data_IF_799990667163
#
_entry.id   IF_799990667163
#
_cell.length_a   1.000
_cell.length_b   1.000
_cell.length_c   1.000
_cell.angle_alpha   90.00
_cell.angle_beta   90.00
_cell.angle_gamma   90.00
#
_symmetry.space_group_name_H-M   'P 1'
#
loop_
_entity.id
_entity.type
_entity.pdbx_description
1 polymer ?
#
# COMPACT_ATOMS: atom_id res chain seq x y z
N UNK A 1 31.78 -56.39 6.91
CA UNK A 1 31.62 -55.38 6.69
C UNK A 1 30.40 -54.72 6.68
N UNK A 2 29.96 -54.09 7.84
CA UNK A 2 28.78 -53.74 8.10
C UNK A 2 27.75 -53.57 6.84
N UNK A 3 28.04 -52.57 5.41
CA UNK A 3 27.29 -52.27 4.80
C UNK A 3 28.62 -52.75 3.10
N UNK A 4 27.30 -53.69 2.90
CA UNK A 4 27.74 -54.50 1.61
C UNK A 4 27.08 -53.83 0.49
N UNK A 5 27.51 -53.60 -0.70
CA UNK A 5 27.17 -52.81 -1.44
C UNK A 5 26.00 -53.72 -2.76
N UNK A 6 26.23 -54.98 -2.13
CA UNK A 6 25.26 -56.19 -3.19
C UNK A 6 24.30 -56.03 -2.00
N UNK A 7 23.94 -55.78 -1.06
CA UNK A 7 22.92 -55.48 0.13
C UNK A 7 22.31 -54.35 0.00
N UNK A 8 23.02 -52.95 -0.32
CA UNK A 8 22.88 -51.80 -0.50
C UNK A 8 22.03 -52.18 -1.90
N UNK A 9 22.61 -52.64 -2.84
CA UNK A 9 21.52 -52.54 -4.22
C UNK A 9 20.18 -54.02 -4.21
N UNK A 10 19.76 -54.29 -3.34
CA UNK A 10 19.01 -55.21 -3.03
C UNK A 10 17.95 -54.70 -2.22
N UNK A 11 18.02 -53.30 -1.46
CA UNK A 11 17.34 -53.16 -0.38
C UNK A 11 16.20 -52.65 -1.05
N UNK A 12 14.90 -52.63 -0.46
CA UNK A 12 13.69 -52.42 -1.19
C UNK A 12 13.29 -50.80 -0.64
N UNK A 13 12.38 -50.14 -1.53
CA UNK A 13 12.51 -48.64 -1.58
C UNK A 13 11.75 -48.23 0.09
N UNK A 14 12.10 -47.44 1.18
CA UNK A 14 11.14 -47.55 2.44
C UNK A 14 12.29 -48.04 3.09
N UNK A 15 13.16 -49.21 3.19
CA UNK A 15 13.95 -49.62 3.92
C UNK A 15 15.06 -48.78 4.39
N UNK A 16 15.83 -49.06 5.29
CA UNK A 16 17.78 -48.93 5.47
C UNK A 16 18.43 -49.46 6.32
N UNK A 17 19.47 -49.53 5.81
CA UNK A 17 20.95 -50.12 6.73
C UNK A 17 21.27 -49.42 7.54
N UNK A 18 21.49 -50.05 8.80
CA UNK A 18 22.18 -49.47 10.01
C UNK A 18 23.66 -50.10 10.14
N UNK A 19 24.80 -49.93 10.61
CA UNK A 19 25.83 -50.17 11.09
C UNK A 19 26.38 -50.01 12.36
N UNK A 20 26.44 -51.25 13.59
CA UNK A 20 26.70 -51.26 14.79
C UNK A 20 28.69 -50.15 14.89
N UNK A 21 29.30 -50.24 13.59
CA UNK A 21 30.31 -49.77 13.92
C UNK A 21 30.37 -48.60 13.62
N UNK A 22 29.05 -48.06 13.02
CA UNK A 22 28.82 -46.39 12.89
C UNK A 22 27.99 -45.89 13.28
N UNK A 23 27.47 -45.67 14.41
CA UNK A 23 26.41 -45.20 15.37
C UNK A 23 25.88 -44.36 14.48
N UNK A 24 24.69 -44.21 13.98
CA UNK A 24 23.76 -42.68 13.35
C UNK A 24 23.76 -43.02 11.97
N UNK A 25 25.03 -43.56 11.54
CA UNK A 25 25.09 -43.63 9.68
C UNK A 25 23.83 -44.81 9.42
N UNK A 26 23.18 -44.42 8.49
CA UNK A 26 22.41 -45.00 7.98
C UNK A 26 22.33 -45.06 6.30
N UNK A 27 21.91 -45.75 5.00
CA UNK A 27 21.31 -45.66 4.13
C UNK A 27 20.05 -46.27 3.58
N UNK A 28 19.37 -45.11 3.21
CA UNK A 28 18.04 -45.30 3.21
C UNK A 28 17.84 -45.54 1.55
N UNK A 29 16.85 -46.42 1.31
CA UNK A 29 16.80 -47.01 0.05
C UNK A 29 15.14 -46.14 -0.35
N UNK A 30 15.39 -44.79 -1.52
CA UNK A 30 13.94 -44.55 -2.31
C UNK A 30 13.98 -45.45 -3.53
N UNK A 31 12.77 -45.18 -3.98
CA UNK A 31 12.03 -46.05 -4.81
C UNK A 31 13.23 -45.39 -6.16
N UNK A 32 13.77 -44.51 -6.26
CA UNK A 32 14.95 -44.39 -7.40
C UNK A 32 16.17 -43.96 -7.10
N UNK A 33 16.85 -44.05 -5.71
CA UNK A 33 17.83 -43.64 -5.12
C UNK A 33 18.45 -44.17 -3.71
N UNK A 34 19.72 -44.48 -3.64
CA UNK A 34 19.94 -44.70 -2.67
C UNK A 34 20.50 -44.03 -1.86
N UNK A 35 20.54 -43.43 -0.72
CA UNK A 35 21.38 -41.94 0.09
C UNK A 35 21.72 -42.17 1.44
N UNK A 36 23.28 -42.00 1.25
CA UNK A 36 23.95 -41.97 3.07
C UNK A 36 22.98 -40.67 4.00
N UNK A 37 22.79 -41.15 5.32
CA UNK A 37 21.44 -40.11 5.78
C UNK A 37 22.91 -40.79 7.35
N UNK A 38 23.17 -39.16 8.22
CA UNK A 38 23.44 -39.61 9.64
C UNK A 38 21.79 -39.17 10.64
N UNK A 39 21.93 -39.74 11.27
CA UNK A 39 20.73 -39.75 12.15
C UNK A 39 21.65 -39.49 13.48
N UNK A 40 21.17 -38.55 14.25
CA UNK A 40 21.79 -38.28 15.49
C UNK A 40 21.04 -37.49 16.66
N UNK A 41 21.20 -37.90 18.14
CA UNK A 41 20.68 -36.51 18.70
C UNK A 41 21.17 -35.45 18.63
N UNK A 42 20.10 -33.78 18.50
CA UNK A 42 20.97 -33.27 18.68
C UNK A 42 21.20 -32.50 20.40
N UNK A 43 22.73 -32.37 20.25
CA UNK A 43 23.20 -31.58 21.27
C UNK A 43 22.56 -30.33 21.95
N UNK A 44 21.23 -29.45 21.15
CA UNK A 44 20.94 -28.57 21.77
C UNK A 44 19.13 -28.80 22.21
N UNK A 45 18.86 -28.96 21.39
CA UNK A 45 17.31 -29.43 21.48
C UNK A 45 17.12 -30.87 21.77
N UNK A 46 18.42 -31.60 22.17
CA UNK A 46 17.97 -33.30 22.65
C UNK A 46 16.74 -33.95 21.53
N UNK A 47 16.23 -33.32 20.06
CA UNK A 47 15.30 -33.84 19.53
C UNK A 47 16.28 -34.80 18.43
N UNK A 48 15.91 -35.85 17.98
CA UNK A 48 16.41 -37.03 16.42
C UNK A 48 16.50 -35.65 15.59
N UNK A 49 17.63 -35.61 14.67
CA UNK A 49 17.65 -35.04 13.51
C UNK A 49 18.20 -36.31 12.46
N UNK A 50 18.19 -35.93 11.15
CA UNK A 50 18.31 -36.34 10.21
C UNK A 50 19.18 -35.82 9.29
N UNK A 51 20.79 -35.57 8.74
CA UNK A 51 21.11 -35.04 7.79
C UNK A 51 21.77 -35.80 6.77
N UNK A 52 21.22 -36.03 5.33
CA UNK A 52 21.93 -35.69 4.57
C UNK A 52 23.30 -36.09 4.12
N UNK A 53 24.06 -36.93 4.29
CA UNK A 53 25.01 -37.30 3.43
C UNK A 53 25.74 -36.82 1.68
N UNK A 54 24.77 -37.89 1.46
CA UNK A 54 25.25 -38.21 -0.26
C UNK A 54 24.74 -39.06 -0.91
N UNK A 55 24.52 -39.34 -2.51
CA UNK A 55 24.00 -39.94 -2.94
C UNK A 55 24.98 -41.52 -2.91
N UNK A 56 24.60 -42.82 -2.98
CA UNK A 56 24.98 -43.72 -3.41
C UNK A 56 24.44 -44.28 -4.98
N UNK A 57 25.28 -44.62 -5.97
CA UNK A 57 26.81 -45.29 -5.81
C UNK A 57 27.74 -43.85 -6.19
N UNK A 58 27.51 -42.81 -6.32
CA UNK A 58 28.19 -41.63 -6.85
C UNK A 58 29.14 -41.29 -5.27
N UNK A 59 28.50 -41.71 -4.09
CA UNK A 59 29.53 -41.29 -3.05
C UNK A 59 29.80 -42.82 -2.07
N UNK A 60 31.14 -43.11 -2.62
CA UNK A 60 31.62 -44.31 -1.59
C UNK A 60 31.56 -44.39 -0.07
N UNK A 61 31.06 -45.67 0.66
CA UNK A 61 30.98 -45.83 1.86
C UNK A 61 32.11 -45.29 2.32
N UNK A 62 33.65 -45.11 1.83
CA UNK A 62 34.58 -44.98 2.77
C UNK A 62 34.42 -43.36 2.64
N UNK A 63 33.81 -42.56 1.93
CA UNK A 63 33.61 -41.02 1.73
C UNK A 63 32.58 -40.46 2.55
N UNK A 64 31.81 -41.44 2.75
CA UNK A 64 29.82 -41.52 3.62
C UNK A 64 30.81 -41.81 4.88
N UNK A 65 31.82 -42.41 5.44
CA UNK A 65 32.14 -42.46 7.11
C UNK A 65 32.72 -41.38 7.52
N UNK A 66 33.83 -40.81 6.29
CA UNK A 66 34.73 -39.56 6.26
C UNK A 66 33.96 -38.16 6.76
N UNK A 67 33.01 -38.09 5.79
CA UNK A 67 31.72 -37.32 6.29
C UNK A 67 30.88 -37.07 7.41
N UNK A 68 30.42 -38.48 8.15
CA UNK A 68 30.16 -38.85 9.21
C UNK A 68 31.01 -38.43 10.65
N UNK A 69 32.34 -38.68 10.09
CA UNK A 69 33.36 -38.31 11.39
C UNK A 69 33.37 -36.94 11.61
N UNK A 70 33.30 -36.18 10.42
CA UNK A 70 33.22 -35.05 10.45
C UNK A 70 31.90 -34.04 11.04
N UNK A 71 30.57 -34.89 10.68
CA UNK A 71 29.50 -34.29 11.67
C UNK A 71 28.95 -34.51 12.60
N UNK A 72 29.96 -35.55 13.12
CA UNK A 72 30.18 -36.29 14.58
C UNK A 72 31.21 -35.30 15.60
N UNK A 73 32.53 -34.94 14.62
CA UNK A 73 33.37 -34.20 15.19
C UNK A 73 32.31 -32.56 15.71
N UNK A 74 31.79 -32.13 14.58
CA UNK A 74 30.90 -30.77 14.87
C UNK A 74 29.98 -31.02 15.77
N UNK A 75 29.24 -32.34 16.12
CA UNK A 75 28.06 -32.31 16.88
C UNK A 75 28.83 -32.07 18.71
N UNK A 76 30.26 -33.06 18.51
CA UNK A 76 31.01 -33.08 19.46
C UNK A 76 31.07 -32.06 20.47
N UNK A 77 31.82 -31.05 19.67
CA UNK A 77 31.92 -29.83 19.63
C UNK A 77 30.31 -28.90 20.06
N UNK A 78 29.31 -29.53 20.25
CA UNK A 78 27.97 -28.77 21.01
C UNK A 78 27.30 -27.98 19.62
N UNK A 79 27.93 -28.34 18.36
CA UNK A 79 26.98 -27.90 17.60
C UNK A 79 26.40 -28.70 17.07
N UNK A 80 24.83 -27.75 16.22
CA UNK A 80 23.95 -28.89 15.35
C UNK A 80 24.25 -28.57 14.02
N UNK A 81 24.55 -29.44 13.10
CA UNK A 81 25.08 -29.17 12.01
C UNK A 81 23.50 -28.76 11.08
N UNK A 82 22.58 -29.01 11.29
CA UNK A 82 21.10 -29.46 10.85
C UNK A 82 20.43 -27.89 11.41
N UNK A 83 21.03 -27.50 12.65
CA UNK A 83 20.77 -26.22 12.53
C UNK A 83 21.40 -24.79 11.97
N UNK A 84 23.10 -24.92 11.67
CA UNK A 84 23.28 -23.95 10.93
C UNK A 84 22.81 -24.20 9.39
N UNK A 85 22.47 -25.22 8.45
CA UNK A 85 22.10 -25.08 7.32
C UNK A 85 21.07 -24.69 7.22
N UNK A 86 19.94 -25.25 8.01
CA UNK A 86 19.02 -24.05 8.45
C UNK A 86 18.58 -23.00 8.58
N UNK A 87 19.83 -22.39 9.32
CA UNK A 87 19.72 -20.72 9.76
C UNK A 87 20.41 -20.49 8.39
N UNK A 88 21.50 -20.73 8.02
CA UNK A 88 21.94 -20.09 6.70
C UNK A 88 21.29 -20.30 5.19
N UNK A 89 20.35 -21.33 5.27
CA UNK A 89 19.48 -21.18 3.98
C UNK A 89 18.22 -20.13 4.56
N UNK A 90 17.51 -19.81 5.21
CA UNK A 90 16.89 -19.25 6.08
C UNK A 90 17.12 -17.24 6.02
N UNK A 91 18.53 -17.28 6.35
CA UNK A 91 19.48 -16.52 6.19
C UNK A 91 19.60 -15.29 4.34
N UNK A 92 20.10 -17.05 3.67
CA UNK A 92 19.87 -16.33 2.30
C UNK A 92 18.26 -16.24 1.86
N UNK A 93 17.65 -16.79 2.12
CA UNK A 93 16.17 -16.85 1.62
C UNK A 93 15.58 -15.28 2.14
N UNK A 94 15.98 -14.49 3.20
CA UNK A 94 15.30 -13.45 3.86
C UNK A 94 16.50 -12.63 3.16
N UNK A 95 17.83 -12.63 3.14
CA UNK A 95 18.32 -11.45 2.44
C UNK A 95 18.31 -11.92 0.51
N UNK A 96 17.79 -12.57 -0.15
CA UNK A 96 17.20 -12.29 -1.19
C UNK A 96 16.02 -12.16 -1.60
N UNK A 97 15.07 -11.73 -0.37
CA UNK A 97 13.32 -11.40 -0.43
C UNK A 97 13.60 -10.25 -0.32
N UNK A 98 14.46 -9.53 0.73
CA UNK A 98 15.09 -8.14 1.14
C UNK A 98 15.64 -7.81 -0.27
N UNK A 99 16.44 -8.06 -0.98
CA UNK A 99 17.39 -7.44 -2.12
C UNK A 99 15.66 -7.20 -2.84
N UNK A 100 15.01 -8.19 -3.10
CA UNK A 100 13.85 -8.22 -4.51
C UNK A 100 12.77 -7.21 -3.61
N UNK A 101 12.91 -7.15 -2.49
CA UNK A 101 11.36 -6.07 -1.97
C UNK A 101 12.29 -4.74 -1.88
N UNK A 102 13.99 -4.33 -2.06
CA UNK A 102 14.49 -2.97 -2.11
C UNK A 102 14.39 -2.77 -3.64
N UNK A 103 14.85 -3.95 -4.76
CA UNK A 103 14.59 -3.59 -5.83
C UNK A 103 12.88 -2.86 -6.14
N UNK A 104 12.22 -4.04 -5.88
CA UNK A 104 10.64 -3.44 -6.39
C UNK A 104 10.63 -1.93 -5.49
N UNK A 105 10.67 -1.35 -4.10
CA UNK A 105 10.83 0.21 -4.02
C UNK A 105 11.76 0.67 -4.89
N UNK A 106 12.85 0.60 -5.14
CA UNK A 106 13.32 0.95 -6.12
C UNK A 106 13.06 1.49 -7.46
N UNK A 107 12.01 0.70 -7.98
CA UNK A 107 10.98 1.20 -9.15
C UNK A 107 10.16 1.28 -8.77
N UNK A 108 9.23 1.61 -7.68
CA UNK A 108 8.06 1.98 -7.58
C UNK A 108 8.17 3.82 -7.57
N UNK A 109 7.35 3.85 -8.56
CA UNK A 109 7.56 5.40 -9.21
C UNK A 109 5.63 6.45 -8.25
N UNK A 110 5.96 7.47 -8.43
CA UNK A 110 5.28 8.06 -7.66
C UNK A 110 3.50 8.25 -8.61
N UNK A 111 4.02 8.28 -10.18
CA UNK A 111 2.58 7.21 -10.56
C UNK A 111 1.94 6.29 -10.19
N UNK A 112 2.77 5.27 -9.86
CA UNK A 112 2.24 3.95 -9.53
C UNK A 112 1.57 4.40 -8.19
N UNK A 113 2.29 5.00 -7.35
CA UNK A 113 2.12 5.73 -6.22
C UNK A 113 0.50 6.04 -6.20
N UNK A 114 0.31 7.13 -6.92
CA UNK A 114 -0.68 7.59 -7.51
C UNK A 114 -1.67 6.92 -7.95
N UNK A 115 -1.85 5.91 -8.55
CA UNK A 115 -2.59 4.87 -9.42
C UNK A 115 -3.20 3.46 -8.36
N UNK A 116 -2.13 3.27 -7.01
CA UNK A 116 -2.69 2.63 -6.18
C UNK A 116 -3.40 2.89 -4.86
N UNK A 117 -3.37 4.41 -4.35
CA UNK A 117 -4.27 5.03 -3.91
C UNK A 117 -5.54 5.24 -4.46
N UNK A 118 -5.66 5.38 -5.86
CA UNK A 118 -7.17 5.92 -6.74
C UNK A 118 -7.36 4.33 -6.34
N UNK A 119 -6.97 3.16 -6.78
CA UNK A 119 -7.77 2.05 -6.93
C UNK A 119 -7.67 1.43 -5.73
N UNK A 120 -7.38 1.48 -4.42
CA UNK A 120 -7.08 0.69 -3.53
C UNK A 120 -8.23 1.94 -2.21
N UNK A 121 -7.88 2.96 -2.45
CA UNK A 121 -9.02 3.72 -1.67
C UNK A 121 -10.10 4.55 -2.26
N UNK A 122 -9.39 5.97 -3.04
CA UNK A 122 -9.92 6.95 -3.59
C UNK A 122 -11.64 6.39 -4.39
N UNK A 123 -11.15 4.99 -5.26
CA UNK A 123 -12.51 4.61 -6.32
C UNK A 123 -13.67 4.17 -5.75
N UNK A 124 -13.07 3.51 -4.09
CA UNK A 124 -14.39 2.37 -3.86
C UNK A 124 -14.79 3.33 -2.13
N UNK A 125 -14.00 4.34 -1.88
CA UNK A 125 -14.72 4.74 -0.80
C UNK A 125 -15.77 6.61 -0.97
N UNK A 126 -14.87 7.27 -2.25
CA UNK A 126 -15.64 8.59 -2.71
C UNK A 126 -16.91 8.25 -3.40
N UNK A 127 -17.74 9.29 -3.65
CA UNK A 127 -18.59 9.64 -4.48
C UNK A 127 -17.48 9.56 -6.08
N UNK A 128 -18.70 9.26 -6.94
CA UNK A 128 -17.89 9.06 -8.33
C UNK A 128 -17.37 10.54 -9.08
N UNK A 129 -18.05 11.45 -9.09
CA UNK A 129 -17.27 12.58 -9.14
C UNK A 129 -15.86 13.03 -8.52
N UNK A 130 -16.03 12.98 -7.38
CA UNK A 130 -14.89 13.35 -6.16
C UNK A 130 -13.84 12.85 -6.73
N UNK A 131 -13.87 11.39 -6.97
CA UNK A 131 -12.48 10.42 -7.36
C UNK A 131 -12.01 10.60 -8.55
N UNK A 132 -13.36 10.56 -9.83
CA UNK A 132 -12.81 11.21 -11.06
C UNK A 132 -11.84 12.35 -11.08
N UNK A 133 -12.31 13.46 -10.13
CA UNK A 133 -11.96 14.61 -9.96
C UNK A 133 -9.98 13.95 -9.78
N UNK A 134 -9.98 13.34 -9.02
CA UNK A 134 -8.26 12.88 -8.53
C UNK A 134 -7.86 12.10 -9.22
N UNK A 135 -8.51 11.40 -9.90
CA UNK A 135 -7.65 10.91 -11.11
C UNK A 135 -7.59 11.44 -11.87
N UNK A 136 -8.02 12.40 -12.35
CA UNK A 136 -8.07 13.83 -13.98
C UNK A 136 -6.37 14.27 -12.76
N UNK A 137 -6.73 15.00 -11.22
CA UNK A 137 -5.72 15.36 -11.44
C UNK A 137 -4.25 14.50 -11.35
N UNK A 138 -3.91 13.86 -10.88
CA UNK A 138 -3.01 12.78 -10.95
C UNK A 138 -2.62 12.45 -12.31
N UNK A 139 -3.44 12.00 -12.90
CA UNK A 139 -3.24 12.12 -14.55
C UNK A 139 -2.36 13.43 -15.51
N UNK A 140 -3.29 14.59 -14.74
CA UNK A 140 -2.55 15.63 -15.35
C UNK A 140 -1.29 16.93 -15.20
N UNK A 141 -1.58 16.50 -13.62
CA UNK A 141 -0.74 17.48 -12.75
C UNK A 141 0.55 17.22 -12.28
N UNK A 142 0.86 15.80 -12.46
CA UNK A 142 2.10 15.18 -11.98
C UNK A 142 3.54 15.67 -12.35
N UNK A 143 3.20 15.90 -13.70
CA UNK A 143 4.62 16.08 -15.22
C UNK A 143 5.57 15.42 -14.31
N UNK A 144 6.55 15.85 -14.46
CA UNK A 144 8.20 15.03 -14.40
C UNK A 144 8.42 14.35 -12.81
N UNK A 145 7.68 14.66 -12.09
CA UNK A 145 7.76 14.32 -11.01
C UNK A 145 7.12 12.75 -11.27
N UNK A 146 6.11 12.72 -11.55
CA UNK A 146 5.10 11.25 -12.15
C UNK A 146 6.19 10.39 -12.42
N UNK A 147 7.01 9.92 -13.15
CA UNK A 147 8.17 9.15 -13.37
C UNK A 147 9.07 8.80 -12.60
N UNK A 148 9.30 9.98 -11.59
CA UNK A 148 10.28 9.90 -10.69
C UNK A 148 10.15 8.06 -9.68
N UNK A 149 11.41 7.56 -9.18
CA UNK A 149 11.28 6.70 -8.01
C UNK A 149 10.30 7.64 -6.69
N UNK A 150 9.64 7.02 -6.39
CA UNK A 150 9.12 7.47 -4.91
C UNK A 150 10.12 8.01 -3.46
N UNK A 151 11.34 6.97 -3.62
CA UNK A 151 11.98 7.16 -2.86
C UNK A 151 13.14 8.26 -3.08
N UNK A 152 13.50 8.53 -4.20
CA UNK A 152 13.95 9.58 -4.54
C UNK A 152 13.50 11.15 -4.18
N UNK A 153 12.60 11.07 -4.12
CA UNK A 153 11.47 12.34 -4.42
C UNK A 153 12.09 12.86 -3.07
N UNK A 154 12.63 14.34 -3.44
CA UNK A 154 13.33 15.17 -2.29
C UNK A 154 12.28 16.29 -1.84
N UNK A 155 12.60 17.36 -0.84
CA UNK A 155 11.52 18.34 -0.81
C UNK A 155 11.67 19.13 -1.73
N UNK A 156 12.45 19.21 -2.47
CA UNK A 156 12.84 20.59 -3.53
C UNK A 156 11.86 20.41 -4.42
N UNK A 157 11.64 18.90 -5.05
CA UNK A 157 11.05 18.16 -6.29
C UNK A 157 9.41 18.43 -5.70
N UNK A 158 8.94 18.27 -4.32
CA UNK A 158 7.58 18.30 -4.09
C UNK A 158 7.11 19.71 -4.00
N UNK A 159 8.18 20.63 -3.25
CA UNK A 159 8.22 22.05 -3.86
C UNK A 159 7.95 22.81 -4.50
N UNK A 160 8.43 22.31 -5.62
CA UNK A 160 8.83 23.28 -7.06
C UNK A 160 7.18 22.35 -8.00
N UNK A 161 6.85 21.68 -7.47
CA UNK A 161 5.69 21.02 -8.35
C UNK A 161 4.44 21.53 -7.75
N UNK A 162 4.28 22.23 -7.05
CA UNK A 162 3.08 22.41 -5.87
C UNK A 162 3.14 24.44 -6.53
N UNK A 163 4.36 24.50 -6.07
CA UNK A 163 4.18 26.27 -6.15
C UNK A 163 4.57 26.16 -8.11
N UNK A 164 4.37 25.64 -8.98
CA UNK A 164 4.25 25.68 -10.14
C UNK A 164 2.38 25.87 -10.57
N UNK A 165 2.39 24.98 -9.92
CA UNK A 165 0.41 24.97 -9.93
C UNK A 165 -0.15 26.12 -8.85
N UNK A 166 0.50 25.97 -8.05
CA UNK A 166 -0.12 27.20 -7.04
C UNK A 166 -0.11 28.60 -7.78
N UNK A 167 0.77 28.87 -8.81
CA UNK A 167 1.01 30.79 -9.77
C UNK A 167 -0.54 30.96 -10.66
N UNK A 168 -0.70 29.42 -11.09
CA UNK A 168 -1.85 29.87 -11.83
C UNK A 168 -3.27 29.12 -11.27
N UNK A 169 -3.47 28.20 -10.29
CA UNK A 169 -4.33 27.34 -10.33
C UNK A 169 -4.26 27.25 -8.76
N UNK A 170 -3.97 28.29 -7.63
CA UNK A 170 -4.17 27.77 -6.34
C UNK A 170 -4.93 26.52 -5.29
N UNK A 171 -5.82 26.73 -5.98
CA UNK A 171 -7.18 25.73 -5.03
C UNK A 171 -6.47 24.57 -5.52
N UNK A 172 -6.49 24.45 -6.99
CA UNK A 172 -6.25 22.78 -7.17
C UNK A 172 -4.47 23.09 -6.74
N UNK A 173 -3.89 23.51 -6.51
CA UNK A 173 -2.12 23.25 -5.57
C UNK A 173 -2.39 22.44 -4.64
N UNK A 174 -3.45 23.51 -3.96
CA UNK A 174 -4.05 22.93 -2.56
C UNK A 174 -4.66 21.22 -2.18
N UNK A 175 -5.03 21.26 -3.64
CA UNK A 175 -5.62 19.81 -3.28
C UNK A 175 -4.78 18.50 -3.58
N UNK A 176 -3.98 18.90 -5.15
CA UNK A 176 -2.99 18.32 -4.96
C UNK A 176 -1.76 18.24 -4.18
N UNK A 177 -1.91 18.67 -3.29
CA UNK A 177 -1.03 18.36 -2.11
C UNK A 177 -1.42 17.93 -1.32
N UNK A 178 -2.85 17.93 -0.99
CA UNK A 178 -3.51 17.19 0.38
C UNK A 178 -3.60 15.61 -0.58
N UNK A 179 -3.77 15.61 -1.56
CA UNK A 179 -4.09 14.24 -1.96
C UNK A 179 -2.72 13.52 -2.49
N UNK A 180 -1.72 14.02 -2.85
CA UNK A 180 -0.41 13.52 -2.81
C UNK A 180 0.14 13.22 -1.39
N UNK A 181 -0.25 14.08 -0.33
CA UNK A 181 0.19 13.68 0.91
C UNK A 181 -0.40 12.17 1.66
N UNK A 182 -2.21 12.25 1.46
CA UNK A 182 -2.77 11.32 1.66
C UNK A 182 -2.37 9.65 0.69
N UNK A 183 -1.93 9.98 -0.63
CA UNK A 183 -1.59 8.95 -1.45
C UNK A 183 -0.51 8.28 -0.39
N UNK A 184 0.60 9.18 -0.62
CA UNK A 184 2.28 8.92 0.51
C UNK A 184 1.74 8.21 2.07
N UNK A 185 0.71 8.36 2.51
CA UNK A 185 0.32 7.71 4.02
C UNK A 185 -0.07 6.24 3.44
N UNK A 186 -0.73 6.35 2.53
CA UNK A 186 -1.25 5.16 2.15
C UNK A 186 0.01 4.23 1.60
N UNK A 187 0.56 4.71 1.10
CA UNK A 187 1.99 3.91 0.64
C UNK A 187 2.75 3.15 1.43
N UNK A 188 2.78 4.25 2.23
CA UNK A 188 3.74 4.11 3.98
C UNK A 188 2.64 3.07 4.96
N UNK A 189 2.11 2.76 5.04
CA UNK A 189 0.91 1.96 5.57
C UNK A 189 0.88 0.52 5.16
N UNK A 190 1.25 0.51 3.92
CA UNK A 190 1.04 -0.69 2.61
C UNK A 190 2.45 -1.15 2.38
N UNK A 191 3.03 -0.57 3.49
CA UNK A 191 4.84 -1.04 3.33
C UNK A 191 5.44 -1.05 1.84
N UNK A 192 4.79 -0.02 0.92
CA UNK A 192 5.29 -0.43 -0.41
C UNK A 192 6.68 0.87 -0.59
N UNK A 193 6.55 1.54 0.92
CA UNK A 193 8.31 2.90 0.60
C UNK A 193 8.69 2.31 1.70
N UNK A 194 10.54 2.66 1.67
CA UNK A 194 11.15 2.58 2.67
C UNK A 194 9.77 3.19 4.15
N UNK A 195 10.18 2.81 5.29
CA UNK A 195 10.28 3.80 6.45
C UNK A 195 10.83 4.65 6.62
N UNK A 196 12.31 5.39 5.88
CA UNK A 196 13.29 6.23 5.83
C UNK A 196 12.53 7.56 5.19
N UNK A 197 11.20 7.26 4.46
CA UNK A 197 11.45 8.02 3.14
C UNK A 197 9.94 8.89 4.10
N UNK A 198 9.85 10.38 4.61
CA UNK A 198 9.44 11.22 5.15
C UNK A 198 8.05 11.66 4.51
N UNK A 199 6.43 12.01 4.14
CA UNK A 199 6.16 12.53 3.62
C UNK A 199 6.18 14.23 3.64
N UNK A 200 6.56 14.31 2.89
CA UNK A 200 6.97 15.71 1.92
C UNK A 200 5.97 16.76 1.82
N UNK A 201 5.18 16.21 1.39
CA UNK A 201 3.55 16.71 0.77
C UNK A 201 3.28 17.52 2.00
N UNK A 202 3.06 16.82 3.24
CA UNK A 202 1.94 17.57 4.03
C UNK A 202 3.18 18.66 4.72
N UNK A 203 4.45 18.34 4.99
CA UNK A 203 5.22 19.69 5.25
C UNK A 203 5.32 20.75 4.60
N UNK A 204 5.28 20.51 3.62
CA UNK A 204 5.47 21.84 2.39
C UNK A 204 4.08 22.77 2.14
N UNK A 205 4.83 24.08 1.93
CA UNK A 205 3.48 25.31 1.70
C UNK A 205 2.50 25.03 2.48
N UNK A 206 2.41 24.87 3.81
CA UNK A 206 1.50 24.64 5.40
C UNK A 206 0.74 25.87 4.95
N UNK A 207 -0.34 26.47 4.76
CA UNK A 207 -0.96 27.69 5.29
C UNK A 207 -0.70 28.85 4.04
N UNK A 208 0.65 28.72 3.13
CA UNK A 208 1.19 29.92 2.49
C UNK A 208 0.31 29.64 0.86
N UNK A 209 -0.27 28.68 0.62
CA UNK A 209 -0.75 28.74 -0.37
C UNK A 209 -2.27 29.83 -0.38
N UNK A 210 -2.01 31.00 -0.72
CA UNK A 210 -3.29 32.06 -1.30
C UNK A 210 -4.18 32.00 -2.69
N UNK A 211 -5.54 32.01 -2.32
CA UNK A 211 -6.03 32.37 -3.66
C UNK A 211 -6.12 33.71 -3.73
N UNK A 212 -5.54 34.34 -4.81
CA UNK A 212 -5.52 36.02 -4.90
C UNK A 212 -7.04 36.46 -6.03
N UNK A 213 -8.08 35.36 -5.95
CA UNK A 213 -9.14 35.71 -6.72
C UNK A 213 -9.13 35.63 -8.21
N UNK A 214 -10.49 35.55 -9.28
CA UNK A 214 -10.60 35.34 -10.16
C UNK A 214 -9.95 36.74 -11.18
N UNK A 215 -9.02 36.67 -12.36
CA UNK A 215 -8.65 37.79 -12.82
C UNK A 215 -9.46 37.90 -13.58
N UNK A 216 -10.04 39.00 -14.04
CA UNK A 216 -10.95 38.96 -15.26
C UNK A 216 -10.33 40.69 -15.87
N UNK A 217 -9.87 40.30 -17.11
CA UNK A 217 -10.12 41.31 -18.01
C UNK A 217 -8.35 42.20 -17.14
N UNK A 218 -7.30 41.43 -16.98
CA UNK A 218 -6.18 41.77 -16.29
C UNK A 218 -6.49 42.26 -14.86
N UNK A 219 -7.31 42.92 -14.01
CA UNK A 219 -7.86 42.80 -12.99
C UNK A 219 -7.99 41.68 -12.59
N UNK A 220 -7.64 41.69 -10.51
CA UNK A 220 -7.90 40.71 -10.09
C UNK A 220 -9.44 40.58 -8.86
N UNK A 221 -10.06 40.13 -9.71
CA UNK A 221 -11.42 40.37 -8.59
C UNK A 221 -10.96 39.30 -7.48
N UNK A 222 -11.23 39.74 -6.33
CA UNK A 222 -10.95 39.13 -5.22
C UNK A 222 -11.75 38.13 -5.03
N UNK A 223 -11.44 36.93 -3.69
CA UNK A 223 -11.94 36.04 -3.44
C UNK A 223 -13.80 36.09 -3.45
N UNK A 224 -14.09 37.13 -3.51
CA UNK A 224 -15.74 37.01 -3.18
C UNK A 224 -16.23 36.89 -4.30
N UNK A 225 -16.83 36.11 -4.36
CA UNK A 225 -18.10 35.42 -5.66
C UNK A 225 -19.09 36.80 -5.64
N UNK A 226 -19.15 37.03 -6.91
CA UNK A 226 -20.27 38.40 -7.55
C UNK A 226 -21.52 37.62 -6.81
N UNK A 227 -21.86 38.83 -6.25
CA UNK A 227 -23.87 38.25 -5.69
C UNK A 227 -24.55 39.33 -6.92
N UNK A 228 -25.63 38.49 -7.29
CA UNK A 228 -26.36 40.22 -8.36
C UNK A 228 -27.30 40.68 -6.82
N UNK A 229 -26.87 42.25 -7.34
CA UNK A 229 -27.90 43.08 -6.42
C UNK A 229 -29.16 43.44 -6.59
N UNK A 230 -30.04 43.64 -5.64
CA UNK A 230 -31.11 43.64 -5.92
C UNK A 230 -31.64 44.00 -7.14
N UNK A 231 -31.07 45.04 -7.57
CA UNK A 231 -31.96 45.92 -9.09
C UNK A 231 -31.64 44.83 -9.93
N UNK A 232 -30.42 43.96 -9.71
CA UNK A 232 -29.76 43.51 -11.23
C UNK A 232 -30.88 42.20 -10.86
N UNK A 233 -31.55 41.47 -9.54
CA UNK A 233 -32.14 40.25 -9.69
C UNK A 233 -33.72 40.85 -10.22
N UNK A 234 -33.75 42.41 -9.61
CA UNK A 234 -35.09 42.93 -10.33
C UNK A 234 -35.35 43.01 -12.04
N UNK A 235 -33.54 43.08 -12.49
CA UNK A 235 -33.66 43.28 -14.03
C UNK A 235 -33.74 41.69 -14.68
N UNK A 236 -33.17 40.78 -14.17
CA UNK A 236 -33.17 39.60 -14.55
C UNK A 236 -34.91 38.80 -14.20
N UNK A 237 -35.27 38.89 -13.31
CA UNK A 237 -37.12 38.86 -13.21
C UNK A 237 -37.79 39.28 -13.83
N UNK A 238 -37.56 40.74 -14.24
CA UNK A 238 -38.08 41.32 -15.89
C UNK A 238 -37.67 40.52 -17.04
N UNK A 239 -36.62 40.02 -17.22
CA UNK A 239 -36.20 39.32 -18.09
C UNK A 239 -36.26 37.76 -18.24
N UNK A 240 -37.05 37.42 -17.55
CA UNK A 240 -37.32 36.05 -16.93
C UNK A 240 -38.05 35.34 -18.53
N UNK A 241 -39.41 35.64 -19.18
CA UNK A 241 -40.17 35.70 -19.77
C UNK A 241 -39.75 35.50 -20.95
N UNK A 242 -38.51 35.60 -21.25
CA UNK A 242 -37.48 35.23 -22.36
C UNK A 242 -37.01 33.99 -22.24
N UNK A 243 -36.80 33.21 -21.80
CA UNK A 243 -36.11 32.12 -21.01
C UNK A 243 -37.44 30.87 -21.79
N UNK A 244 -37.21 29.78 -21.18
CA UNK A 244 -38.31 28.73 -21.23
C UNK A 244 -39.23 28.29 -20.48
N UNK A 245 -40.23 27.98 -20.43
CA UNK A 245 -41.05 27.98 -19.11
C UNK A 245 -40.38 27.36 -17.81
N UNK A 246 -39.71 25.78 -18.58
CA UNK A 246 -39.02 25.35 -16.87
C UNK A 246 -37.90 26.15 -16.69
N UNK A 247 -37.27 26.92 -17.41
CA UNK A 247 -35.79 27.79 -17.09
C UNK A 247 -36.47 28.82 -15.95
N UNK A 248 -37.28 29.86 -16.51
CA UNK A 248 -38.46 30.48 -15.94
C UNK A 248 -39.00 29.70 -14.42
N UNK A 249 -39.27 28.67 -14.48
CA UNK A 249 -39.96 28.10 -12.92
C UNK A 249 -39.01 27.87 -12.27
N UNK A 250 -37.61 27.07 -12.91
CA UNK A 250 -36.55 27.14 -12.13
C UNK A 250 -35.81 28.17 -11.57
N UNK A 251 -36.05 28.70 -11.99
CA UNK A 251 -35.18 30.44 -11.60
C UNK A 251 -36.20 30.75 -10.77
N UNK A 252 -37.39 30.89 -10.60
CA UNK A 252 -37.91 31.58 -9.96
C UNK A 252 -38.34 30.94 -8.30
N UNK A 253 -38.37 29.73 -8.22
CA UNK A 253 -38.32 28.54 -7.61
C UNK A 253 -37.16 28.87 -6.38
N UNK A 254 -35.78 28.78 -7.24
CA UNK A 254 -34.55 28.86 -6.92
C UNK A 254 -34.52 30.41 -6.17
N UNK A 255 -35.02 31.31 -6.46
CA UNK A 255 -35.02 32.92 -6.03
C UNK A 255 -35.90 33.18 -4.76
N UNK A 256 -36.97 32.23 -4.73
CA UNK A 256 -38.22 31.78 -3.41
C UNK A 256 -37.40 31.40 -2.46
N UNK A 257 -36.98 29.95 -2.98
CA UNK A 257 -36.82 29.09 -1.92
C UNK A 257 -35.76 28.93 -1.37
N UNK A 258 -34.19 29.90 -1.77
CA UNK A 258 -32.90 29.92 -1.14
C UNK A 258 -32.19 28.46 -1.13
N UNK A 259 -32.76 27.09 -2.07
CA UNK A 259 -32.28 25.88 -1.59
C UNK A 259 -31.09 25.67 -2.77
N UNK A 260 -29.94 24.46 -2.50
CA UNK A 260 -29.28 24.72 -3.66
C UNK A 260 -29.13 23.83 -4.80
N UNK A 261 -28.60 24.18 -5.87
CA UNK A 261 -29.34 24.02 -7.34
C UNK A 261 -28.90 22.77 -7.37
N UNK A 262 -28.35 21.36 -7.04
CA UNK A 262 -28.16 20.61 -6.78
C UNK A 262 -29.24 19.44 -6.01
N UNK A 263 -30.65 20.18 -5.72
CA UNK A 263 -31.62 19.43 -4.72
C UNK A 263 -33.01 19.34 -5.58
N UNK A 264 -32.60 20.31 -6.62
CA UNK A 264 -34.42 20.57 -7.65
C UNK A 264 -34.51 19.41 -8.69
N UNK A 265 -33.73 18.83 -8.93
CA UNK A 265 -34.32 17.63 -9.62
C UNK A 265 -35.14 16.17 -8.59
N UNK A 266 -35.58 16.18 -8.27
CA UNK A 266 -36.47 15.30 -7.78
C UNK A 266 -37.34 15.08 -8.83
N UNK A 267 -38.11 13.44 -9.35
CA UNK A 267 -39.14 13.27 -10.72
C UNK A 267 -40.63 14.10 -10.30
N UNK A 268 -41.17 14.41 -10.59
CA UNK A 268 -42.37 14.77 -10.79
C UNK A 268 -43.28 14.56 -9.63
N UNK A 269 -43.96 15.41 -8.88
CA UNK A 269 -44.91 15.36 -7.36
C UNK A 269 -46.10 14.68 -7.35
N UNK A 270 -46.12 13.84 -7.35
CA UNK A 270 -47.37 13.36 -6.91
C UNK A 270 -48.22 13.74 -5.78
N UNK A 271 -49.28 14.00 -6.11
CA UNK A 271 -50.12 15.14 -5.58
C UNK A 271 -50.61 15.23 -3.94
N UNK A 272 -49.92 14.43 -3.01
CA UNK A 272 -49.93 14.54 -1.73
C UNK A 272 -48.66 13.82 -0.89
N UNK A 273 -47.90 15.07 -0.49
CA UNK A 273 -46.94 14.77 0.49
C UNK A 273 -45.97 16.17 0.56
N UNK A 274 -45.72 16.79 1.44
CA UNK A 274 -44.59 18.28 1.93
C UNK A 274 -43.55 17.37 1.81
N UNK A 275 -42.47 17.88 0.67
CA UNK A 275 -41.46 17.77 0.46
C UNK A 275 -40.28 17.61 1.41
N UNK A 276 -39.92 16.95 1.99
CA UNK A 276 -38.82 16.81 3.32
C UNK A 276 -37.20 16.70 2.21
N UNK A 277 -37.24 17.81 2.14
CA UNK A 277 -35.59 17.93 1.34
C UNK A 277 -34.18 17.64 2.73
N UNK A 278 -34.11 16.52 2.34
CA UNK A 278 -32.80 15.96 3.02
C UNK A 278 -31.50 16.84 2.39
N UNK A 279 -30.64 17.64 3.77
CA UNK A 279 -29.89 18.37 3.07
C UNK A 279 -28.34 17.01 3.09
N UNK A 280 -27.74 16.98 2.23
CA UNK A 280 -26.52 16.28 2.26
C UNK A 280 -25.32 17.07 2.74
N UNK A 281 -25.43 17.07 4.19
CA UNK A 281 -24.73 17.83 5.21
C UNK A 281 -23.21 16.94 4.87
N UNK A 282 -22.33 18.10 4.86
CA UNK A 282 -20.83 17.41 4.81
C UNK A 282 -20.29 17.98 6.37
N UNK A 283 -20.28 16.53 6.93
CA UNK A 283 -19.90 16.74 8.51
C UNK A 283 -18.84 17.02 8.55
N UNK A 284 -18.55 18.57 9.09
CA UNK A 284 -17.43 18.29 10.17
C UNK A 284 -17.60 18.07 11.51
N UNK A 285 -16.41 17.45 11.63
CA UNK A 285 -16.14 16.88 12.92
C UNK A 285 -15.43 17.81 14.00
N UNK A 286 -16.34 18.24 14.94
CA UNK A 286 -15.86 19.02 16.00
C UNK A 286 -16.10 18.26 17.48
N UNK A 287 -14.79 17.66 17.70
CA UNK A 287 -14.05 17.11 18.34
C UNK A 287 -15.12 17.37 20.40
N UNK A 288 -15.55 16.10 20.68
CA UNK A 288 -15.34 15.61 22.48
C UNK A 288 -15.06 16.92 23.26
N UNK A 289 -15.87 17.09 24.09
CA UNK A 289 -15.91 17.58 25.52
C UNK A 289 -16.76 17.21 26.34
N UNK A 290 -16.35 17.14 27.60
CA UNK A 290 -17.43 16.61 28.27
C UNK A 290 -17.93 15.39 28.87
N UNK A 291 -17.58 14.86 29.68
CA UNK A 291 -17.88 13.68 30.62
C UNK A 291 -16.93 14.57 32.15
N UNK A 292 -17.98 14.56 33.00
CA UNK A 292 -18.10 15.06 34.28
C UNK A 292 -18.63 13.58 35.47
N UNK A 293 -17.93 13.39 36.31
CA UNK A 293 -17.56 12.97 37.31
C UNK A 293 -19.03 11.60 37.63
N UNK A 294 -18.62 10.66 37.58
CA UNK A 294 -18.74 10.52 39.21
C UNK A 294 -17.98 9.36 40.30
N UNK A 295 -17.84 9.98 41.50
CA UNK A 295 -17.47 9.52 42.74
C UNK A 295 -16.59 8.20 42.84
N UNK A 296 -14.94 8.15 43.52
CA UNK A 296 -15.61 7.82 44.91
C UNK A 296 -14.03 7.50 45.83
N UNK A 297 -14.06 7.81 47.24
CA UNK A 297 -13.35 7.69 48.10
C UNK A 297 -11.85 8.83 48.36
#
# INVERSE_FOLDING_TARGET
MTFDARTIKLLPAGQHLTSPDFPGLRIEASAQYRTWIYRYKSPIDGRMRQTKIGRWPAMSLHAAVTRWEELRATREAGVDPALEVKQAREEKRQAHAEAKAAQIQAAYTVADLCTDYYEGYVRLSRAKKGADEVRRMFDTMLGPCGVMAAAEVTRSHAFDLIQHHAATAPVQAKKLRSELGAAWDYASDAGRLPDTVPNWWRQILRGKIKSKGKKIAGERIGTAKRVLSPEEIGTLVRWLPNFTALVEDALTLYLCNRSLSGVLCPPAPTRNNPSHIHQGGAGSDQGDSDQQQVAAA
#
